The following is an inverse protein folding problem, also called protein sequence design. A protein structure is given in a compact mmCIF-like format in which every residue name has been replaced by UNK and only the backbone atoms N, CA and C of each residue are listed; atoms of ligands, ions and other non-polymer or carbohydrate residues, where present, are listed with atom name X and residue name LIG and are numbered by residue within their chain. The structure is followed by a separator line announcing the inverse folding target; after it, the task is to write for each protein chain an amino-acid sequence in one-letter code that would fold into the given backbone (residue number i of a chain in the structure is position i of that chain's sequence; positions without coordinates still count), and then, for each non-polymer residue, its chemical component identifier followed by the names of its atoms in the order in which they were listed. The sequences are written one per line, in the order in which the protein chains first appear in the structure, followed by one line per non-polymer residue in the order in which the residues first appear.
data_IF_755525959485
#
_entry.id   IF_755525959485
#
_cell.length_a   1.000
_cell.length_b   1.000
_cell.length_c   1.000
_cell.angle_alpha   90.00
_cell.angle_beta   90.00
_cell.angle_gamma   90.00
#
_symmetry.space_group_name_H-M   'P 1'
#
loop_
_entity.id
_entity.type
_entity.pdbx_description
1 polymer ?
#
# COMPACT_ATOMS: atom_id res chain seq x y z
N UNK A 1 -13.39 -11.77 1.43
CA UNK A 1 -14.06 -10.30 1.41
C UNK A 1 -15.40 -11.03 2.17
N UNK A 2 -15.66 -9.39 2.82
CA UNK A 2 -17.55 -9.94 2.71
C UNK A 2 -18.05 -8.89 1.82
N UNK A 3 -18.86 -10.17 0.55
CA UNK A 3 -19.36 -9.67 -0.19
C UNK A 3 -20.74 -9.39 0.13
N UNK A 4 -21.58 -8.30 -0.20
CA UNK A 4 -22.83 -8.25 0.01
C UNK A 4 -23.78 -8.09 -0.95
N UNK A 5 -22.86 -8.59 -2.03
CA UNK A 5 -24.01 -8.84 -3.66
C UNK A 5 -23.41 -10.11 -3.87
N UNK A 6 -24.35 -10.62 -4.37
CA UNK A 6 -23.83 -12.19 -5.75
C UNK A 6 -22.84 -12.12 -6.40
N UNK A 7 -21.87 -13.12 -7.04
CA UNK A 7 -21.47 -12.52 -7.58
C UNK A 7 -21.17 -12.72 -8.89
N UNK A 8 -22.66 -12.73 -9.31
CA UNK A 8 -23.29 -13.16 -10.59
C UNK A 8 -23.96 -11.43 -10.87
N UNK A 9 -24.01 -10.88 -10.08
CA UNK A 9 -24.93 -9.43 -9.50
C UNK A 9 -24.70 -8.40 -11.11
N UNK A 10 -23.58 -8.43 -11.62
CA UNK A 10 -23.24 -7.79 -12.80
C UNK A 10 -23.85 -8.43 -13.93
N UNK A 11 -24.76 -9.53 -14.47
CA UNK A 11 -25.13 -10.41 -15.40
C UNK A 11 -25.82 -9.14 -15.69
N UNK A 12 -27.00 -9.21 -14.62
CA UNK A 12 -28.51 -8.58 -15.00
C UNK A 12 -28.03 -6.84 -15.71
N UNK A 13 -26.72 -6.24 -15.26
CA UNK A 13 -26.69 -4.74 -15.94
C UNK A 13 -25.95 -5.15 -17.36
N UNK A 14 -25.50 -6.21 -17.68
CA UNK A 14 -24.73 -6.31 -18.86
C UNK A 14 -24.91 -7.60 -19.44
N UNK A 15 -26.09 -7.92 -19.61
CA UNK A 15 -26.59 -8.96 -20.57
C UNK A 15 -26.66 -8.42 -21.81
N UNK A 16 -26.20 -7.21 -21.99
CA UNK A 16 -25.96 -7.33 -23.92
C UNK A 16 -24.84 -6.75 -24.44
N UNK A 17 -24.03 -6.90 -23.30
CA UNK A 17 -22.32 -6.81 -23.64
C UNK A 17 -21.80 -7.01 -24.56
N UNK A 18 -22.45 -8.21 -24.97
CA UNK A 18 -21.66 -8.91 -26.57
C UNK A 18 -22.29 -7.99 -27.68
N UNK A 19 -23.15 -7.57 -27.60
CA UNK A 19 -24.14 -6.09 -28.67
C UNK A 19 -22.82 -5.20 -28.89
N UNK A 20 -22.29 -4.43 -28.38
CA UNK A 20 -21.41 -3.65 -28.01
C UNK A 20 -19.82 -3.90 -28.52
N UNK A 21 -19.76 -5.17 -27.70
CA UNK A 21 -18.60 -5.82 -27.80
C UNK A 21 -18.29 -7.12 -27.72
N UNK A 22 -18.33 -7.40 -29.40
CA UNK A 22 -18.37 -8.67 -29.72
C UNK A 22 -17.17 -9.46 -29.32
N UNK A 23 -16.50 -9.61 -28.62
CA UNK A 23 -14.89 -10.42 -27.59
C UNK A 23 -15.69 -10.91 -26.69
N UNK A 24 -16.35 -10.04 -26.00
CA UNK A 24 -17.26 -11.17 -24.73
C UNK A 24 -19.03 -11.68 -25.29
N UNK A 25 -19.13 -12.09 -26.28
CA UNK A 25 -20.02 -12.79 -27.03
C UNK A 25 -20.30 -14.31 -26.21
N UNK A 26 -19.02 -14.76 -26.03
CA UNK A 26 -18.95 -16.05 -25.25
C UNK A 26 -18.15 -16.38 -23.94
N UNK A 27 -18.07 -15.34 -23.42
CA UNK A 27 -17.62 -15.38 -21.82
C UNK A 27 -18.36 -15.64 -20.75
N UNK A 28 -18.71 -16.73 -20.18
CA UNK A 28 -18.73 -16.63 -18.92
C UNK A 28 -19.07 -15.48 -17.99
N UNK A 29 -20.22 -15.90 -16.68
CA UNK A 29 -19.68 -14.27 -16.01
C UNK A 29 -18.71 -14.92 -14.94
N UNK A 30 -17.73 -15.86 -14.94
CA UNK A 30 -16.96 -16.68 -13.62
C UNK A 30 -15.94 -15.84 -14.50
N UNK A 31 -15.78 -15.56 -16.06
CA UNK A 31 -14.25 -15.07 -16.91
C UNK A 31 -14.32 -13.04 -16.25
N UNK A 32 -15.61 -12.69 -16.38
CA UNK A 32 -15.44 -11.46 -15.52
C UNK A 32 -14.88 -10.96 -14.20
N UNK A 33 -15.31 -11.97 -13.55
CA UNK A 33 -14.55 -11.52 -12.22
C UNK A 33 -12.97 -12.66 -12.33
N UNK A 34 -12.35 -12.55 -13.30
CA UNK A 34 -11.22 -13.01 -13.20
C UNK A 34 -10.17 -12.08 -13.19
N UNK A 35 -9.06 -11.70 -12.16
CA UNK A 35 -7.82 -10.91 -12.40
C UNK A 35 -7.55 -10.30 -13.56
N UNK A 36 -7.80 -9.21 -14.25
CA UNK A 36 -7.30 -8.62 -15.59
C UNK A 36 -8.77 -8.50 -16.82
N UNK A 37 -9.56 -9.10 -16.27
CA UNK A 37 -10.96 -9.23 -17.42
C UNK A 37 -11.69 -7.81 -16.64
N UNK A 38 -12.75 -8.23 -16.03
CA UNK A 38 -13.84 -6.89 -15.17
C UNK A 38 -14.32 -6.98 -13.74
N UNK A 39 -13.08 -6.91 -13.29
CA UNK A 39 -13.84 -7.17 -11.48
C UNK A 39 -13.84 -5.95 -11.04
N UNK A 40 -15.34 -5.59 -10.70
CA UNK A 40 -16.05 -4.49 -10.56
C UNK A 40 -15.69 -3.01 -11.24
N UNK A 41 -16.56 -2.16 -10.83
CA UNK A 41 -16.14 -0.59 -11.65
C UNK A 41 -14.76 0.09 -11.26
N UNK A 42 -14.05 -0.36 -11.11
CA UNK A 42 -12.96 0.10 -10.65
C UNK A 42 -11.70 -0.73 -11.81
N UNK A 43 -11.33 -0.24 -12.72
CA UNK A 43 -11.14 -0.25 -14.30
C UNK A 43 -9.91 -0.26 -14.23
N UNK A 44 -8.94 0.72 -13.17
CA UNK A 44 -8.00 1.55 -13.92
C UNK A 44 -6.78 0.99 -14.11
N UNK A 45 -6.53 -0.65 -14.26
CA UNK A 45 -5.64 -1.09 -15.20
C UNK A 45 -6.38 -1.65 -16.37
N UNK A 46 -7.09 -1.63 -16.35
CA UNK A 46 -8.08 -2.62 -17.57
C UNK A 46 -8.86 -1.43 -18.88
N UNK A 47 -8.84 -0.59 -18.70
CA UNK A 47 -9.56 0.56 -19.64
C UNK A 47 -8.54 0.07 -20.73
N UNK A 48 -9.31 -0.08 -21.84
CA UNK A 48 -8.72 -0.11 -23.29
C UNK A 48 -7.70 0.18 -23.87
N UNK A 49 -7.83 1.95 -23.77
CA UNK A 49 -6.53 2.60 -23.79
C UNK A 49 -5.61 2.84 -23.44
N UNK A 50 -5.64 1.98 -21.96
CA UNK A 50 -4.21 1.82 -20.98
C UNK A 50 -3.96 0.39 -21.26
N UNK A 51 -4.70 -0.55 -22.36
CA UNK A 51 -4.32 -1.87 -22.49
C UNK A 51 -3.50 -1.80 -23.62
N UNK A 52 -3.83 -1.13 -24.42
CA UNK A 52 -3.16 -0.54 -25.84
C UNK A 52 -1.80 0.27 -25.89
N UNK A 53 -1.99 0.99 -24.96
CA UNK A 53 -0.85 1.57 -24.20
C UNK A 53 0.54 0.99 -23.87
N UNK A 54 -0.39 -0.50 -23.29
CA UNK A 54 1.00 -1.19 -22.78
C UNK A 54 1.04 -1.97 -23.37
N UNK A 55 0.55 -2.61 -24.71
CA UNK A 55 0.69 -4.48 -25.60
C UNK A 55 1.95 -4.68 -25.75
N UNK A 56 3.15 -3.61 -25.83
CA UNK A 56 4.63 -3.87 -26.22
C UNK A 56 5.30 -3.99 -24.65
N UNK A 57 4.84 -3.83 -23.59
CA UNK A 57 5.54 -3.74 -22.70
C UNK A 57 6.33 -5.11 -22.30
N UNK A 58 7.59 -4.96 -21.44
CA UNK A 58 8.39 -6.52 -21.45
C UNK A 58 7.90 -7.01 -19.95
N UNK A 59 8.14 -8.15 -19.83
CA UNK A 59 7.69 -9.00 -18.30
C UNK A 59 8.19 -7.94 -17.41
N UNK A 60 9.93 -7.40 -17.32
CA UNK A 60 10.40 -6.56 -16.80
C UNK A 60 10.80 -5.02 -17.34
N UNK A 61 10.36 -4.22 -16.60
CA UNK A 61 11.12 -2.29 -17.36
C UNK A 61 12.01 -2.27 -17.09
N UNK A 62 12.42 -1.53 -17.60
CA UNK A 62 14.33 -1.27 -18.09
C UNK A 62 14.26 -0.54 -16.51
N UNK A 63 13.32 0.12 -15.84
CA UNK A 63 13.30 0.89 -14.58
C UNK A 63 12.65 0.72 -13.74
N UNK A 64 13.17 -0.54 -13.18
CA UNK A 64 12.44 -1.18 -11.95
C UNK A 64 12.78 -0.33 -10.08
N UNK A 65 11.91 0.79 -10.22
CA UNK A 65 12.39 2.03 -9.20
C UNK A 65 10.37 2.01 -8.24
N UNK A 66 10.38 1.94 -6.90
CA UNK A 66 9.11 2.11 -6.37
C UNK A 66 9.35 3.98 -6.28
N UNK A 67 8.35 4.54 -6.15
CA UNK A 67 8.38 6.07 -5.51
C UNK A 67 9.14 6.37 -4.29
N UNK A 68 9.74 7.59 -4.70
CA UNK A 68 10.73 8.11 -3.56
C UNK A 68 10.19 8.54 -2.25
N UNK A 69 10.57 7.47 -0.80
CA UNK A 69 9.76 7.94 0.74
C UNK A 69 10.23 9.71 0.30
N UNK A 70 9.82 11.07 0.64
CA UNK A 70 10.16 11.99 0.34
C UNK A 70 9.62 12.94 1.61
N UNK A 71 8.44 12.39 2.58
CA UNK A 71 7.65 13.31 3.73
C UNK A 71 9.09 13.99 4.38
N UNK A 72 9.70 13.07 4.82
CA UNK A 72 10.92 13.91 5.42
C UNK A 72 11.81 15.65 4.98
N UNK A 73 11.81 15.22 3.43
CA UNK A 73 12.50 15.99 2.81
C UNK A 73 11.80 17.40 2.39
N UNK A 74 10.75 17.05 2.47
CA UNK A 74 9.57 18.32 2.04
C UNK A 74 8.72 18.95 3.27
N UNK A 75 9.01 18.57 4.91
CA UNK A 75 8.15 19.11 5.80
C UNK A 75 8.56 20.76 6.42
N UNK A 76 9.49 21.04 5.55
CA UNK A 76 9.31 22.98 5.40
C UNK A 76 8.43 23.59 4.33
N UNK A 77 8.44 22.39 3.52
CA UNK A 77 7.41 23.11 2.61
C UNK A 77 5.99 23.02 2.44
N UNK A 78 5.90 22.43 3.84
CA UNK A 78 4.16 21.53 3.86
C UNK A 78 3.65 22.80 5.00
N UNK A 79 2.38 23.56 4.36
CA UNK A 79 1.68 24.66 4.92
C UNK A 79 1.61 24.32 6.31
N UNK A 80 0.98 23.10 6.16
CA UNK A 80 0.26 22.74 7.70
C UNK A 80 1.01 21.71 8.45
N UNK A 81 1.95 21.90 8.44
CA UNK A 81 3.16 21.42 9.12
C UNK A 81 3.36 21.95 10.72
N UNK A 82 3.43 22.45 11.56
CA UNK A 82 3.66 23.31 12.97
C UNK A 82 4.48 23.71 13.48
N UNK A 83 5.88 24.08 12.18
CA UNK A 83 6.70 24.25 12.10
C UNK A 83 7.65 25.32 13.31
N UNK A 84 6.75 26.29 14.00
CA UNK A 84 6.79 26.96 15.04
C UNK A 84 6.77 26.57 16.73
N UNK A 85 6.34 25.37 16.63
CA UNK A 85 6.25 24.34 17.23
C UNK A 85 7.43 23.15 17.63
N UNK A 86 7.66 22.62 16.26
CA UNK A 86 8.17 21.58 16.30
C UNK A 86 9.28 21.91 14.88
N UNK A 87 10.41 22.30 14.94
CA UNK A 87 11.60 23.60 13.61
C UNK A 87 11.81 21.76 13.59
N UNK A 88 12.16 21.76 12.19
CA UNK A 88 12.92 21.49 11.38
C UNK A 88 13.94 20.77 11.40
N UNK A 89 14.77 20.52 12.59
CA UNK A 89 15.94 20.40 12.61
C UNK A 89 16.38 19.23 13.86
N UNK A 90 17.53 18.04 13.61
CA UNK A 90 18.00 16.93 14.17
C UNK A 90 18.28 17.46 15.77
N UNK A 91 17.49 16.41 16.38
CA UNK A 91 17.91 17.04 17.63
C UNK A 91 18.79 15.78 18.41
N UNK A 92 18.91 16.40 19.51
CA UNK A 92 20.17 15.17 20.26
C UNK A 92 19.57 14.76 21.89
N UNK A 93 20.65 13.74 22.61
CA UNK A 93 20.32 13.27 24.16
C UNK A 93 19.95 14.45 24.61
N UNK A 94 20.77 16.03 25.06
CA UNK A 94 20.69 16.85 25.73
C UNK A 94 19.35 17.59 25.24
N UNK A 95 18.82 17.63 24.00
CA UNK A 95 17.69 18.49 23.67
C UNK A 95 16.35 18.05 24.65
N UNK A 96 16.32 16.09 24.67
CA UNK A 96 15.12 15.84 25.40
C UNK A 96 14.59 16.31 26.19
N UNK A 97 13.18 16.08 26.19
CA UNK A 97 12.81 17.61 26.80
C UNK A 97 11.33 16.60 28.26
N UNK A 98 11.37 15.19 27.98
CA UNK A 98 10.29 14.50 29.10
C UNK A 98 11.03 14.62 30.28
N UNK A 99 10.14 14.71 31.11
CA UNK A 99 10.44 14.60 32.92
C UNK A 99 11.28 13.71 33.26
N UNK A 100 12.45 13.59 34.17
CA UNK A 100 13.45 12.97 34.21
C UNK A 100 12.68 11.43 34.91
N UNK A 101 11.60 11.81 35.11
CA UNK A 101 10.79 10.23 35.81
C UNK A 101 10.58 9.31 35.23
N UNK A 102 10.24 9.72 33.89
CA UNK A 102 9.84 9.41 32.25
C UNK A 102 10.79 8.95 31.40
N UNK A 103 12.17 9.98 31.63
CA UNK A 103 13.09 9.27 30.66
C UNK A 103 14.11 8.27 31.19
N UNK A 104 13.78 7.15 30.89
CA UNK A 104 14.14 6.00 30.70
C UNK A 104 15.38 5.80 29.65
N UNK A 105 16.72 5.06 29.89
CA UNK A 105 17.84 5.06 29.02
C UNK A 105 16.77 4.29 27.55
N UNK A 106 16.35 3.60 28.02
CA UNK A 106 15.84 2.35 26.37
C UNK A 106 15.31 3.50 25.73
N UNK A 107 13.96 4.28 26.01
CA UNK A 107 13.40 5.27 25.57
C UNK A 107 14.00 6.87 25.18
N UNK A 108 14.96 7.14 25.71
CA UNK A 108 16.16 8.07 24.88
C UNK A 108 16.75 7.66 23.92
N UNK A 109 17.54 5.79 24.08
CA UNK A 109 17.97 5.40 22.59
C UNK A 109 17.23 5.14 21.64
N UNK A 110 16.00 4.52 21.87
CA UNK A 110 15.16 4.64 20.54
C UNK A 110 14.24 6.16 19.96
N UNK A 111 14.52 6.88 20.66
CA UNK A 111 13.56 8.19 20.10
C UNK A 111 15.18 8.76 19.93
N UNK A 112 16.18 8.77 20.22
CA UNK A 112 17.24 9.54 19.35
C UNK A 112 17.57 8.85 18.26
N UNK A 113 16.87 7.21 17.59
CA UNK A 113 17.14 6.51 16.61
C UNK A 113 15.84 6.70 15.65
N UNK A 114 15.45 7.68 16.26
CA UNK A 114 13.98 7.60 15.59
C UNK A 114 14.19 8.77 14.42
N UNK A 115 12.92 9.06 13.41
CA UNK A 115 12.59 10.02 12.39
C UNK A 115 12.13 11.37 12.61
N UNK A 116 11.48 10.92 13.94
CA UNK A 116 11.14 12.13 14.84
C UNK A 116 12.26 12.92 15.63
N UNK A 117 13.09 12.05 15.87
CA UNK A 117 14.08 13.11 16.89
C UNK A 117 15.18 13.79 15.80
N UNK A 118 15.39 12.86 14.30
CA UNK A 118 15.65 13.82 13.03
C UNK A 118 15.30 15.18 12.89
N UNK A 119 13.83 15.37 13.16
CA UNK A 119 13.21 16.19 12.19
C UNK A 119 12.59 17.23 13.36
N UNK A 120 13.30 17.17 14.71
CA UNK A 120 12.67 18.32 15.55
C UNK A 120 11.49 17.73 16.27
N UNK A 121 11.05 16.44 16.69
CA UNK A 121 10.03 16.16 17.10
C UNK A 121 10.38 15.44 18.61
N UNK A 122 10.27 16.07 19.44
CA UNK A 122 10.89 16.10 21.02
C UNK A 122 9.80 15.02 21.84
N UNK A 123 9.99 14.59 23.05
CA UNK A 123 8.93 13.98 24.06
C UNK A 123 7.57 14.74 23.82
N UNK A 124 7.86 16.10 24.54
CA UNK A 124 6.38 16.70 24.81
C UNK A 124 5.53 16.79 23.57
N UNK A 125 6.04 16.70 22.48
CA UNK A 125 5.49 17.05 21.13
C UNK A 125 4.36 15.56 20.68
N UNK A 126 4.65 14.78 21.54
CA UNK A 126 3.73 13.60 21.80
C UNK A 126 3.16 13.24 23.14
N UNK A 127 3.74 14.20 24.03
CA UNK A 127 3.18 13.86 25.76
C UNK A 127 2.45 14.71 26.27
N UNK A 128 2.51 15.91 25.52
CA UNK A 128 2.05 17.14 26.12
C UNK A 128 1.43 17.53 25.05
N UNK A 129 -0.24 17.95 24.83
CA UNK A 129 -1.00 18.55 23.86
C UNK A 129 -1.15 19.89 23.64
N UNK A 130 -0.19 20.72 25.08
CA UNK A 130 0.21 22.02 24.83
C UNK A 130 0.85 22.29 26.01
N UNK A 131 1.63 23.11 25.92
CA UNK A 131 2.89 23.56 27.12
C UNK A 131 2.15 23.20 28.44
N UNK A 132 1.18 23.73 28.87
CA UNK A 132 0.90 23.43 30.46
C UNK A 132 0.09 22.29 30.39
N UNK A 133 -0.59 21.71 29.40
CA UNK A 133 -0.94 20.07 29.86
C UNK A 133 -0.59 19.47 30.57
N UNK A 134 -0.76 18.38 31.41
CA UNK A 134 -0.56 17.38 32.30
C UNK A 134 0.52 16.19 31.29
N UNK A 135 1.68 15.85 31.65
CA UNK A 135 2.26 14.54 30.77
C UNK A 135 1.67 13.07 30.58
N UNK A 136 0.78 13.02 29.48
CA UNK A 136 0.10 11.64 28.72
C UNK A 136 1.06 10.87 28.97
N UNK A 137 1.20 9.62 29.52
CA UNK A 137 2.01 7.76 28.84
C UNK A 137 1.58 7.28 28.46
N UNK A 138 -0.07 7.25 28.01
CA UNK A 138 -0.79 7.16 26.71
C UNK A 138 -0.83 8.08 25.97
N UNK A 139 -0.56 8.12 24.43
CA UNK A 139 -0.40 8.73 22.96
C UNK A 139 -1.23 8.27 22.50
N UNK A 140 -2.47 9.32 22.26
CA UNK A 140 -3.78 8.75 21.56
C UNK A 140 -3.36 8.98 20.07
N UNK A 141 -4.21 8.41 19.15
CA UNK A 141 -3.83 8.62 17.61
C UNK A 141 -4.14 9.71 17.00
N UNK A 142 -5.03 10.84 18.15
CA UNK A 142 -5.27 12.17 17.57
C UNK A 142 -4.08 12.81 17.41
N UNK A 143 -3.22 12.89 18.56
CA UNK A 143 -1.63 13.15 18.77
C UNK A 143 -0.78 13.02 17.22
N UNK A 144 -0.95 12.02 16.54
CA UNK A 144 -0.64 11.28 15.52
C UNK A 144 -0.61 11.74 14.30
N UNK A 145 -1.88 12.16 14.51
CA UNK A 145 -3.05 12.98 13.31
C UNK A 145 -2.75 14.38 13.31
N UNK A 146 -2.16 15.38 14.38
CA UNK A 146 -1.87 16.28 13.75
C UNK A 146 -0.64 16.92 12.91
N UNK A 147 0.02 15.69 12.89
CA UNK A 147 1.54 16.31 11.83
C UNK A 147 0.90 14.63 10.55
N UNK A 148 0.29 13.47 10.81
CA UNK A 148 -0.03 12.57 10.09
C UNK A 148 -1.22 12.30 9.21
N UNK A 149 -2.15 13.36 9.34
CA UNK A 149 -3.63 13.33 9.44
C UNK A 149 -4.00 12.76 7.83
N UNK A 150 -3.32 12.33 6.64
CA UNK A 150 -3.27 11.58 6.03
C UNK A 150 -3.57 9.83 5.62
N UNK A 151 -2.12 9.95 6.34
CA UNK A 151 -1.42 8.60 7.07
C UNK A 151 -2.72 7.94 7.93
N UNK A 152 -3.71 8.91 8.79
CA UNK A 152 -4.32 8.71 10.13
C UNK A 152 -5.91 7.91 9.25
N UNK A 153 -6.38 8.78 8.12
CA UNK A 153 -7.51 9.06 7.85
C UNK A 153 -7.44 7.63 7.05
N UNK A 154 -6.63 7.03 6.10
CA UNK A 154 -6.71 5.96 5.21
C UNK A 154 -6.46 4.89 6.23
N UNK A 155 -5.62 4.49 7.36
CA UNK A 155 -5.58 3.85 8.29
C UNK A 155 -7.02 3.47 8.78
N UNK A 156 -7.70 4.20 8.98
CA UNK A 156 -9.18 4.38 9.43
C UNK A 156 -9.77 4.06 8.31
N UNK A 157 -9.51 3.60 7.33
CA UNK A 157 -10.82 3.41 5.67
C UNK A 157 -10.14 2.07 5.38
N UNK A 158 -9.42 1.49 6.17
CA UNK A 158 -9.02 -0.04 6.25
C UNK A 158 -9.43 -0.69 7.18
N UNK A 159 -9.16 -2.40 7.01
CA UNK A 159 -9.76 -3.09 7.72
C UNK A 159 -9.17 -2.99 8.93
N UNK A 160 -8.00 -2.81 9.38
CA UNK A 160 -7.16 -2.84 10.38
C UNK A 160 -7.39 -1.56 10.94
N UNK A 161 -8.39 -0.17 10.49
CA UNK A 161 -8.32 0.78 11.69
C UNK A 161 -10.02 0.99 11.48
N UNK A 162 -10.60 0.51 10.39
CA UNK A 162 -12.37 0.71 10.04
C UNK A 162 -13.36 0.60 11.43
N UNK A 163 -12.71 -0.38 12.50
CA UNK A 163 -13.73 -0.37 13.63
C UNK A 163 -13.10 1.15 14.80
N UNK A 164 -12.11 1.25 14.63
CA UNK A 164 -11.79 2.64 15.30
C UNK A 164 -12.37 3.96 14.91
N UNK A 165 -12.48 3.79 13.50
CA UNK A 165 -13.40 4.86 12.99
C UNK A 165 -14.82 5.08 13.35
N UNK A 166 -15.61 3.93 13.41
CA UNK A 166 -16.98 4.10 13.95
C UNK A 166 -17.09 3.62 15.40
N UNK A 167 -15.80 4.15 16.26
CA UNK A 167 -16.18 4.00 18.07
C UNK A 167 -15.99 2.68 18.09
N UNK A 168 -15.43 1.73 17.67
CA UNK A 168 -15.50 -0.02 17.83
C UNK A 168 -13.88 -0.08 18.48
N UNK A 169 -13.74 -1.08 19.56
CA UNK A 169 -12.06 -1.61 19.91
C UNK A 169 -11.61 -1.70 18.96
N UNK A 170 -10.43 -1.49 18.89
CA UNK A 170 -9.01 -1.96 17.84
C UNK A 170 -9.34 -3.64 17.74
N UNK A 171 -9.04 -3.99 16.19
CA UNK A 171 -9.57 -5.36 15.86
C UNK A 171 -8.34 -6.10 16.62
N UNK A 172 -8.32 -7.20 16.51
CA UNK A 172 -7.14 -8.13 17.21
C UNK A 172 -6.89 -9.10 16.14
N UNK A 173 -5.98 -9.98 15.96
CA UNK A 173 -5.81 -10.56 14.71
C UNK A 173 -7.06 -12.51 15.28
N UNK A 174 -7.60 -12.59 16.03
CA UNK A 174 -8.74 -13.26 16.53
C UNK A 174 -9.72 -12.87 15.79
N UNK A 175 -10.06 -11.50 15.43
CA UNK A 175 -11.05 -11.70 14.05
C UNK A 175 -10.93 -11.50 12.98
N UNK A 176 -9.59 -11.98 12.78
CA UNK A 176 -9.56 -12.22 11.21
C UNK A 176 -9.74 -13.14 10.90
N UNK A 177 -9.77 -13.77 9.43
CA UNK A 177 -10.30 -14.75 8.67
C UNK A 177 -9.58 -15.53 8.06
N UNK A 178 -8.01 -15.06 7.98
CA UNK A 178 -7.17 -15.32 7.40
C UNK A 178 -6.19 -16.28 8.46
N UNK A 179 -5.62 -17.26 8.27
CA UNK A 179 -4.61 -17.77 9.11
C UNK A 179 -3.48 -16.57 9.69
N UNK A 180 -3.02 -16.73 11.44
CA UNK A 180 -3.21 -15.79 12.29
C UNK A 180 -1.76 -16.47 12.95
N UNK A 181 -0.61 -15.85 13.47
CA UNK A 181 0.17 -15.93 14.09
C UNK A 181 -1.07 -16.05 15.63
N UNK A 182 -0.51 -17.44 16.25
CA UNK A 182 -1.19 -17.79 17.34
C UNK A 182 -1.34 -17.07 18.80
N UNK A 183 0.17 -16.42 19.35
CA UNK A 183 0.16 -15.92 20.14
C UNK A 183 0.46 -14.08 19.82
N UNK A 184 0.03 -13.68 18.59
CA UNK A 184 -0.77 -12.32 18.31
C UNK A 184 -2.53 -12.14 18.38
N UNK A 185 -2.81 -13.34 18.64
CA UNK A 185 -4.54 -13.75 18.59
C UNK A 185 -5.29 -12.47 19.41
N UNK A 186 -4.24 -11.65 20.44
CA UNK A 186 -4.73 -11.04 21.74
C UNK A 186 -4.36 -9.48 21.23
N UNK A 187 -3.25 -9.05 20.63
CA UNK A 187 -2.67 -7.67 19.94
C UNK A 187 -3.76 -7.01 19.43
N UNK A 188 -4.08 -5.82 20.59
CA UNK A 188 -4.53 -4.58 19.22
C UNK A 188 -3.91 -4.16 18.48
N UNK A 189 -4.73 -3.31 17.69
CA UNK A 189 -3.89 -3.45 16.34
C UNK A 189 -4.13 -1.63 16.16
N UNK A 190 -3.42 -0.78 16.34
CA UNK A 190 -3.14 0.64 16.23
C UNK A 190 -2.01 1.17 15.37
N UNK A 191 -1.57 2.21 15.34
CA UNK A 191 -0.38 2.92 14.57
C UNK A 191 0.77 2.47 15.43
N UNK A 192 0.95 1.76 16.20
CA UNK A 192 2.45 1.40 16.94
C UNK A 192 2.51 -0.12 17.00
N UNK A 193 1.64 -1.10 15.70
CA UNK A 193 1.62 -2.29 15.84
C UNK A 193 2.25 -2.23 14.69
N UNK A 194 2.47 -1.76 13.54
CA UNK A 194 3.65 -1.58 12.87
C UNK A 194 4.78 -0.88 12.89
N UNK A 195 4.96 0.08 13.62
CA UNK A 195 6.23 0.85 13.82
C UNK A 195 5.89 0.91 15.46
N UNK A 196 6.45 0.45 16.18
CA UNK A 196 6.31 0.96 17.73
C UNK A 196 6.87 1.54 18.14
N UNK A 197 6.28 2.51 19.42
CA UNK A 197 7.33 3.58 19.84
C UNK A 197 7.94 2.32 20.51
N UNK A 198 9.40 3.84 20.32
CA UNK A 198 9.55 5.01 20.76
C UNK A 198 11.00 5.30 19.08
N UNK A 199 11.04 4.05 18.35
CA UNK A 199 12.06 4.66 17.59
C UNK A 199 11.05 4.28 16.09
N UNK A 200 9.90 4.08 16.33
CA UNK A 200 9.35 4.15 14.75
C UNK A 200 9.50 3.57 13.81
N UNK A 201 10.39 2.78 13.87
CA UNK A 201 10.85 1.95 12.76
C UNK A 201 10.20 1.24 11.68
N UNK A 202 10.33 2.18 10.19
CA UNK A 202 9.35 1.66 9.46
C UNK A 202 10.25 0.46 8.58
N UNK A 203 11.86 0.20 9.02
CA UNK A 203 12.06 -1.39 8.61
C UNK A 203 11.36 -2.43 9.05
N UNK A 204 11.26 -2.31 10.48
CA UNK A 204 10.23 -3.51 11.20
C UNK A 204 9.03 -3.62 10.42
N UNK A 205 8.18 -1.94 10.49
CA UNK A 205 7.08 -1.75 9.58
C UNK A 205 6.85 -2.64 8.14
N UNK A 206 8.05 -2.56 7.70
CA UNK A 206 7.87 -2.97 6.16
C UNK A 206 7.52 -4.64 5.92
N UNK A 207 7.90 -5.44 7.04
CA UNK A 207 7.99 -6.95 6.99
C UNK A 207 7.99 -7.21 8.36
N UNK A 208 8.45 -7.43 9.01
CA UNK A 208 8.75 -8.17 10.21
C UNK A 208 7.18 -7.80 11.25
N UNK A 209 6.89 -6.61 11.07
CA UNK A 209 5.35 -6.50 12.03
C UNK A 209 4.25 -7.08 11.53
N UNK A 210 4.37 -6.90 9.48
CA UNK A 210 3.08 -8.43 9.28
C UNK A 210 3.11 -9.43 9.48
N UNK A 211 4.76 -10.01 9.43
CA UNK A 211 4.67 -11.59 10.06
C UNK A 211 4.59 -11.76 11.16
N UNK A 212 4.12 -10.86 11.79
CA UNK A 212 3.88 -10.79 13.67
C UNK A 212 2.67 -11.13 13.86
N UNK A 213 1.86 -10.99 13.00
CA UNK A 213 0.47 -11.63 12.96
C UNK A 213 0.09 -12.36 11.91
N UNK A 214 0.39 -12.43 10.90
CA UNK A 214 -0.30 -12.53 9.39
C UNK A 214 0.87 -14.36 9.31
N UNK A 215 0.14 -15.51 9.17
CA UNK A 215 0.55 -16.59 9.43
C UNK A 215 0.32 -17.69 8.03
N UNK A 216 -0.25 -16.89 7.02
CA UNK A 216 -1.09 -17.39 5.58
C UNK A 216 0.01 -18.05 4.95
N UNK A 217 -0.64 -18.85 3.86
CA UNK A 217 0.58 -19.56 3.33
C UNK A 217 1.58 -18.38 2.19
N UNK A 218 1.01 -17.11 1.52
CA UNK A 218 1.36 -16.28 0.73
C UNK A 218 2.65 -15.50 1.71
N UNK A 219 2.08 -15.02 2.73
CA UNK A 219 2.95 -14.08 3.82
C UNK A 219 4.45 -14.87 4.48
N UNK A 220 4.06 -16.21 4.16
CA UNK A 220 4.98 -17.05 4.64
C UNK A 220 6.16 -17.53 3.55
N UNK A 221 5.55 -17.25 2.92
CA UNK A 221 6.53 -18.07 1.19
C UNK A 221 7.31 -16.74 1.03
N UNK A 222 7.26 -14.99 1.13
CA UNK A 222 7.67 -14.21 1.48
C UNK A 222 9.41 -14.00 1.10
N UNK A 223 9.65 -14.67 2.15
CA UNK A 223 11.39 -14.88 2.63
C UNK A 223 11.92 -16.00 1.62
N UNK A 224 11.00 -16.59 0.54
CA UNK A 224 11.81 -17.74 -0.06
C UNK A 224 11.67 -16.67 -1.65
N UNK A 225 11.11 -15.53 -1.73
CA UNK A 225 11.14 -15.01 -3.06
C UNK A 225 11.83 -13.93 -3.76
N UNK A 226 11.99 -13.81 -4.84
CA UNK A 226 12.88 -12.81 -5.64
C UNK A 226 12.45 -11.69 -4.60
N UNK A 227 11.32 -11.41 -4.88
CA UNK A 227 11.30 -9.51 -3.79
C UNK A 227 11.60 -9.49 -2.67
N UNK A 228 12.26 -10.37 -1.51
CA UNK A 228 12.84 -10.16 -0.33
C UNK A 228 14.21 -10.52 0.02
N UNK A 229 14.73 -11.03 -1.58
CA UNK A 229 16.08 -10.93 -1.78
C UNK A 229 16.41 -9.64 -2.45
N UNK A 230 16.05 -9.24 -3.29
CA UNK A 230 15.68 -7.55 -3.25
C UNK A 230 15.70 -6.69 -2.14
N UNK A 231 14.55 -6.72 -1.82
CA UNK A 231 14.69 -5.97 0.47
C UNK A 231 15.80 -6.30 1.22
N UNK A 232 16.65 -7.61 1.31
CA UNK A 232 17.52 -7.90 1.74
C UNK A 232 18.75 -7.04 1.49
N UNK A 233 18.82 -6.82 0.00
CA UNK A 233 20.15 -5.95 -0.87
C UNK A 233 19.61 -4.94 -0.28
N UNK A 234 18.68 -4.51 -0.34
CA UNK A 234 18.10 -3.31 0.20
C UNK A 234 18.83 -2.65 1.09
N UNK A 235 18.32 -3.43 1.95
CA UNK A 235 18.93 -3.40 3.64
C UNK A 235 20.45 -3.26 3.45
N UNK A 236 21.20 -3.59 2.85
CA UNK A 236 22.35 -3.63 2.84
C UNK A 236 23.06 -2.78 2.62
N UNK A 237 22.17 -2.18 1.83
CA UNK A 237 22.82 -0.88 0.55
C UNK A 237 23.56 -1.37 -0.81
N UNK A 238 22.93 -2.77 -1.05
CA UNK A 238 23.54 -3.04 -2.06
C UNK A 238 22.85 -2.82 -3.55
N UNK A 239 21.91 -2.26 -3.48
CA UNK A 239 20.66 -1.44 -4.11
C UNK A 239 19.97 -0.52 -3.64
N UNK A 240 19.80 0.31 -4.70
CA UNK A 240 18.81 1.89 -4.07
C UNK A 240 17.50 1.09 -3.20
N UNK A 241 17.05 2.00 -1.95
CA UNK A 241 15.91 1.48 -1.31
C UNK A 241 14.79 1.46 -2.07
N UNK A 242 14.78 2.13 -3.29
CA UNK A 242 13.62 2.15 -4.48
C UNK A 242 13.46 0.81 -5.18
N UNK A 243 14.45 -0.32 -4.77
CA UNK A 243 14.15 -1.28 -5.60
C UNK A 243 14.09 -2.31 -4.58
N UNK A 244 13.86 -2.12 -3.42
CA UNK A 244 13.38 -2.97 -2.36
C UNK A 244 12.14 -3.13 -2.34
N UNK A 245 11.54 -4.58 -2.50
CA UNK A 245 10.29 -4.95 -2.41
C UNK A 245 10.17 -5.68 -1.13
N UNK A 246 8.87 -4.80 -0.44
CA UNK A 246 8.49 -5.70 0.74
C UNK A 246 7.22 -5.81 0.92
N UNK A 247 6.40 -6.45 2.05
CA UNK A 247 5.00 -6.83 2.36
C UNK A 247 4.36 -5.16 2.38
N UNK A 248 4.78 -3.97 2.83
CA UNK A 248 4.21 -2.81 2.95
C UNK A 248 4.36 -1.68 1.76
N UNK A 249 5.49 -2.46 0.84
CA UNK A 249 5.38 -1.86 -0.95
C UNK A 249 4.68 -2.41 -1.64
N UNK A 250 3.84 -3.71 -0.99
CA UNK A 250 2.35 -4.44 -2.18
C UNK A 250 1.10 -3.90 -1.50
N UNK A 251 1.08 -3.80 -0.09
CA UNK A 251 -0.10 -3.91 0.84
C UNK A 251 -0.23 -2.47 1.06
N UNK A 252 1.05 -1.40 0.95
CA UNK A 252 0.42 -0.19 1.54
C UNK A 252 1.33 0.60 0.70
N UNK A 253 1.25 0.86 -0.87
CA UNK A 253 2.18 1.40 -1.41
C UNK A 253 1.98 2.64 -1.48
N UNK A 254 3.48 2.82 -2.03
CA UNK A 254 3.50 5.02 -1.72
C UNK A 254 2.67 5.50 -3.29
N UNK A 255 1.47 5.97 -2.66
CA UNK A 255 1.04 6.84 -4.11
C UNK A 255 1.09 8.17 -3.79
N UNK A 256 1.09 8.57 -5.03
CA UNK A 256 0.52 10.46 -5.31
C UNK A 256 -0.54 10.71 -4.24
N UNK A 257 -0.87 11.90 -3.63
CA UNK A 257 -1.61 12.66 -2.69
C UNK A 257 -1.66 13.63 -2.81
N UNK A 258 -2.62 14.53 -3.67
CA UNK A 258 -3.01 15.98 -3.20
C UNK A 258 -2.99 16.61 -1.99
N UNK A 259 -2.18 17.26 -1.75
CA UNK A 259 -2.48 18.17 -0.62
C UNK A 259 -3.25 19.47 -0.57
N UNK A 260 -3.39 20.05 -1.93
CA UNK A 260 -4.62 20.79 -2.43
C UNK A 260 -4.49 21.00 -4.29
N UNK A 261 -4.95 22.13 -4.91
CA UNK A 261 -4.75 22.16 -6.27
C UNK A 261 -3.62 22.19 -7.00
N UNK A 262 -2.90 22.35 -6.52
CA UNK A 262 -1.39 22.58 -6.53
C UNK A 262 -0.25 21.90 -6.24
N UNK A 263 -0.02 21.29 -4.97
CA UNK A 263 0.64 20.63 -4.38
C UNK A 263 0.39 19.08 -4.15
N UNK A 264 0.91 18.39 -4.02
CA UNK A 264 1.21 16.57 -4.40
C UNK A 264 2.21 16.32 -3.71
N UNK A 265 1.97 15.23 -2.92
CA UNK A 265 3.01 14.57 -2.16
C UNK A 265 2.64 13.08 -2.29
N UNK A 266 3.95 12.17 -2.34
CA UNK A 266 4.00 10.88 -2.12
C UNK A 266 3.70 10.29 -0.51
N UNK A 267 2.65 9.84 -0.68
CA UNK A 267 2.07 9.17 0.82
C UNK A 267 2.25 7.49 0.78
N UNK A 268 2.29 7.23 1.78
CA UNK A 268 2.38 6.10 1.99
C UNK A 268 0.88 5.40 1.94
N UNK A 269 0.22 4.72 1.75
CA UNK A 269 -1.02 4.38 1.39
C UNK A 269 -1.50 3.34 2.89
N UNK A 270 -1.43 4.19 4.30
CA UNK A 270 -2.43 3.28 5.09
C UNK A 270 -3.52 2.23 5.03
N UNK A 271 -4.46 2.22 3.82
CA UNK A 271 -5.38 1.54 3.74
C UNK A 271 -4.79 1.09 2.78
N UNK A 272 -4.16 -0.63 3.62
CA UNK A 272 -3.40 -1.69 3.19
C UNK A 272 -4.71 -3.02 2.42
N UNK A 273 -6.34 -2.79 2.52
CA UNK A 273 -6.71 -3.07 1.65
C UNK A 273 -7.55 -2.35 0.17
N UNK A 274 -6.86 -0.99 0.36
CA UNK A 274 -7.63 0.01 -0.76
C UNK A 274 -6.95 -0.60 -2.36
N UNK A 275 -6.67 -1.75 -2.30
CA UNK A 275 -5.43 -2.37 -3.73
C UNK A 275 -5.70 -3.91 -3.72
N UNK A 276 -6.53 -4.20 -2.79
CA UNK A 276 -6.78 -5.90 -2.44
C UNK A 276 -8.10 -6.68 -3.34
N UNK A 277 -9.59 -5.52 -3.18
CA UNK A 277 -10.58 -5.68 -3.76
C UNK A 277 -10.68 -4.73 -5.22
N UNK A 278 -11.30 -5.22 -6.00
CA UNK A 278 -10.71 -6.33 -6.91
C UNK A 278 -8.91 -6.48 -6.63
N UNK A 279 -8.32 -7.62 -6.76
CA UNK A 279 -6.95 -7.37 -6.68
C UNK A 279 -5.75 -6.79 -7.85
N UNK A 280 -6.49 -6.51 -8.86
CA UNK A 280 -5.77 -5.63 -10.62
C UNK A 280 -5.78 -4.62 -9.92
N UNK A 281 -6.62 -3.95 -8.91
CA UNK A 281 -5.91 -2.76 -8.03
C UNK A 281 -4.43 -2.44 -7.83
N UNK A 282 -3.97 -3.69 -7.36
CA UNK A 282 -2.84 -3.30 -7.21
C UNK A 282 -1.81 -3.17 -8.12
N UNK A 283 -1.90 -3.42 -9.78
CA UNK A 283 -0.93 -3.54 -10.38
C UNK A 283 -0.37 -1.69 -10.79
N UNK A 284 -0.84 -1.27 -10.68
CA UNK A 284 -0.68 0.09 -10.88
C UNK A 284 0.03 1.14 -10.03
N UNK A 285 -0.32 0.59 -8.46
CA UNK A 285 0.89 1.44 -7.19
C UNK A 285 1.90 0.60 -6.74
N UNK A 286 1.65 -0.72 -7.45
CA UNK A 286 3.23 -1.43 -7.13
C UNK A 286 3.41 -2.01 -7.99
N UNK A 287 2.56 -3.11 -8.84
CA UNK A 287 3.41 -4.34 -10.04
C UNK A 287 3.93 -3.31 -11.25
N UNK A 288 3.46 -1.87 -11.55
CA UNK A 288 3.96 -1.57 -12.73
C UNK A 288 4.82 -0.48 -12.21
N UNK A 289 5.70 -0.54 -11.37
CA UNK A 289 7.17 0.32 -11.28
C UNK A 289 7.88 -0.60 -11.40
N UNK A 290 8.19 -2.43 -11.84
CA UNK A 290 8.60 -2.98 -11.93
C UNK A 290 8.47 -4.21 -12.63
N UNK A 291 7.15 -4.15 -13.80
CA UNK A 291 6.94 -5.19 -14.72
C UNK A 291 6.04 -4.59 -15.37
N UNK A 292 6.17 -5.38 -16.23
CA UNK A 292 5.15 -5.07 -17.26
C UNK A 292 3.64 -5.11 -17.24
N UNK A 293 2.65 -4.74 -18.10
CA UNK A 293 0.82 -4.87 -17.63
C UNK A 293 0.60 -6.39 -17.59
N UNK A 294 1.00 -6.76 -19.10
CA UNK A 294 0.73 -7.93 -19.38
C UNK A 294 0.53 -9.11 -18.03
N UNK A 295 2.35 -8.98 -17.83
CA UNK A 295 2.94 -10.05 -16.85
C UNK A 295 2.19 -10.08 -15.58
N UNK A 296 1.95 -8.99 -15.31
CA UNK A 296 1.11 -8.09 -13.62
C UNK A 296 -0.35 -8.40 -13.54
N UNK A 297 -0.66 -8.40 -14.68
CA UNK A 297 -2.73 -9.21 -15.04
C UNK A 297 -2.47 -10.52 -14.84
N UNK A 298 -1.44 -11.40 -15.39
CA UNK A 298 -1.14 -13.15 -15.55
C UNK A 298 -1.03 -13.16 -14.14
N UNK A 299 -0.14 -12.56 -13.47
CA UNK A 299 0.57 -12.73 -11.94
C UNK A 299 -0.21 -12.80 -10.95
N UNK A 300 -1.64 -11.83 -11.54
CA UNK A 300 -2.55 -11.38 -10.19
C UNK A 300 -3.62 -12.40 -10.14
N UNK A 301 -3.90 -13.15 -11.71
CA UNK A 301 -4.85 -14.01 -12.05
C UNK A 301 -4.80 -15.31 -11.60
N UNK A 302 -3.26 -15.81 -11.68
CA UNK A 302 -2.54 -17.12 -11.01
C UNK A 302 -2.89 -17.24 -9.37
N UNK A 303 -3.96 -18.00 -8.74
CA UNK A 303 -3.83 -18.18 -7.37
C UNK A 303 -2.84 -18.55 -6.46
N UNK A 304 -1.70 -19.83 -7.47
CA UNK A 304 -0.83 -20.90 -6.88
C UNK A 304 0.38 -19.68 -6.90
N UNK A 305 0.58 -18.86 -7.95
CA UNK A 305 1.43 -17.83 -7.98
C UNK A 305 1.57 -16.83 -6.74
N UNK A 306 0.37 -16.42 -6.53
CA UNK A 306 0.17 -15.55 -5.33
C UNK A 306 0.17 -16.11 -4.40
N UNK A 307 -0.31 -17.85 -3.89
CA UNK A 307 0.41 -18.60 -2.65
C UNK A 307 1.93 -18.39 -2.46
N UNK A 308 2.54 -18.35 -3.38
CA UNK A 308 3.94 -18.58 -3.23
C UNK A 308 4.58 -17.47 -3.29
N UNK A 309 4.28 -16.61 -2.87
CA UNK A 309 4.43 -14.69 -2.99
C UNK A 309 5.12 -14.65 -4.38
N UNK A 310 4.69 -14.78 -5.30
CA UNK A 310 4.94 -14.69 -6.65
C UNK A 310 6.39 -14.74 -7.22
N UNK A 311 7.03 -16.16 -6.49
CA UNK A 311 7.92 -17.12 -6.88
C UNK A 311 8.08 -18.00 -7.86
N UNK A 312 8.24 -17.85 -9.10
CA UNK A 312 8.15 -18.16 -10.24
C UNK A 312 7.55 -17.41 -11.40
N UNK A 313 6.70 -17.51 -12.22
CA UNK A 313 6.41 -17.09 -13.51
C UNK A 313 5.07 -17.14 -13.46
N UNK A 314 3.69 -16.60 -13.79
CA UNK A 314 2.38 -17.10 -14.05
C UNK A 314 2.54 -18.06 -15.19
N UNK A 315 1.45 -19.09 -14.32
CA UNK A 315 0.89 -20.22 -15.62
C UNK A 315 -0.16 -20.19 -15.92
N UNK A 316 -1.17 -18.74 -16.09
CA UNK A 316 -2.35 -18.65 -16.50
C UNK A 316 -2.03 -16.86 -17.36
N UNK A 317 -2.73 -16.92 -18.29
CA UNK A 317 -2.96 -16.49 -19.61
C UNK A 317 -4.18 -15.58 -19.67
N UNK A 318 -4.15 -13.98 -19.42
CA UNK A 318 -5.67 -13.51 -19.75
C UNK A 318 -5.21 -12.49 -20.68
N UNK A 319 -6.90 -13.31 -21.50
CA UNK A 319 -6.65 -12.63 -23.13
C UNK A 319 -6.94 -10.95 -23.14
N UNK A 320 -7.01 -10.29 -21.82
CA UNK A 320 -7.52 -8.66 -22.60
C UNK A 320 -6.48 -8.10 -23.41
N UNK A 321 -5.35 -8.22 -22.70
CA UNK A 321 -4.28 -7.70 -23.60
C UNK A 321 -4.41 -8.12 -25.07
N UNK A 322 -4.74 -9.40 -25.33
CA UNK A 322 -5.22 -9.87 -27.06
C UNK A 322 -6.09 -9.31 -27.55
N UNK A 323 -7.16 -9.18 -26.45
CA UNK A 323 -8.43 -8.59 -27.15
C UNK A 323 -8.37 -6.74 -27.26
N UNK A 324 -7.73 -6.09 -26.80
CA UNK A 324 -7.19 -4.91 -27.04
C UNK A 324 -6.36 -4.58 -28.10
N UNK A 325 -5.90 -5.44 -28.14
CA UNK A 325 -4.71 -5.61 -29.54
C UNK A 325 -5.76 -5.69 -30.50
N UNK A 326 -6.41 -6.86 -30.65
CA UNK A 326 -7.31 -7.40 -32.04
C UNK A 326 -7.97 -5.70 -31.86
N UNK A 327 -8.61 -5.48 -30.98
CA UNK A 327 -9.72 -4.60 -31.65
C UNK A 327 -8.92 -3.11 -31.86
N UNK A 328 -8.18 -2.74 -31.02
CA UNK A 328 -7.00 -1.89 -31.79
C UNK A 328 -6.32 -1.77 -33.20
N UNK A 329 -5.51 -3.13 -33.99
CA UNK A 329 -5.53 -3.22 -35.42
C UNK A 329 -6.85 -3.24 -36.10
N UNK A 330 -7.88 -3.43 -35.54
CA UNK A 330 -9.24 -3.85 -36.37
C UNK A 330 -9.40 -1.90 -36.78
N UNK A 331 -9.32 -1.29 -35.41
CA UNK A 331 -9.31 0.53 -35.37
C UNK A 331 -8.80 1.09 -36.71
N UNK A 332 -7.44 0.78 -36.53
CA UNK A 332 -6.49 1.14 -37.46
C UNK A 332 -6.62 1.22 -39.09
N UNK A 333 -7.47 0.08 -38.94
CA UNK A 333 -7.53 -0.81 -40.59
C UNK A 333 -8.76 -0.23 -40.89
N UNK A 334 -9.74 0.18 -40.04
CA UNK A 334 -11.08 1.06 -40.24
C UNK A 334 -10.92 2.62 -40.37
N UNK A 335 -10.03 3.19 -39.35
CA UNK A 335 -9.92 4.60 -40.16
C UNK A 335 -8.13 5.02 -40.81
N UNK A 336 -7.62 4.37 -41.68
CA UNK A 336 -6.69 4.54 -41.80
C UNK A 336 -5.08 4.77 -41.29
N UNK A 337 -5.48 4.07 -40.48
CA UNK A 337 -4.19 4.67 -39.42
C UNK A 337 -3.96 5.57 -38.29
N UNK A 338 -5.51 6.65 -38.80
CA UNK A 338 -5.72 7.40 -37.76
C UNK A 338 -5.85 7.09 -36.17
N UNK A 339 -4.86 6.91 -35.30
CA UNK A 339 -5.51 6.70 -33.70
C UNK A 339 -6.68 7.74 -32.85
N UNK A 340 -7.34 6.92 -32.68
CA UNK A 340 -8.72 7.45 -31.62
C UNK A 340 -7.80 8.84 -30.97
N UNK A 341 -8.00 10.17 -31.07
CA UNK A 341 -7.76 10.94 -30.17
C UNK A 341 -8.76 11.42 -29.08
#
# INVERSE_FOLDING_TARGET
GGYTQPVDFCVYCHEDIAEERPTHANLGFETCNSAGCHNFHNNRALYTDFLIKHLEDRELNDRMQLPKKEFASILDQLIDYPADRFPVQALTAQDADAPPEHLTEDALAQWLASGHARSGVNCSACHQKEADSPWQMNVNREQCASCHAAENDTFLSGLHGMRQKVGLPPMTPANAKLPMQPDAQHKELTCNSCHSAHDYSVVTAAVDACLGCHADNHSLAYQQSLHFTLWEKSLAGEIPDTQGVSCASCHMPRINHDVNDWVSRILVQHNQNATLNPNEKMIRPACLHCHGLGFSIDALADTNLIERNFTGRPSKHIQSMDMAKEVHKKSLEETGGELFK
#
